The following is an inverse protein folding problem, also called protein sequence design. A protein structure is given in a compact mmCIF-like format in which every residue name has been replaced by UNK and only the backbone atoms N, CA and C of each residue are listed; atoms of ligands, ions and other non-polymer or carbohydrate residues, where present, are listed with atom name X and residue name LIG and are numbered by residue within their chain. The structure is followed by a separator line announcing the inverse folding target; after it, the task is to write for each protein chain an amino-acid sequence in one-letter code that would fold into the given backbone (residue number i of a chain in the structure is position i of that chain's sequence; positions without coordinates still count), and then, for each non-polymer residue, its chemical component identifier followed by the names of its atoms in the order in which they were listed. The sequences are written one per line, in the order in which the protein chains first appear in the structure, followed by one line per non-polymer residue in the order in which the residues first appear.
data_IF_926120582411
#
_entry.id   IF_926120582411
#
_cell.length_a   1.000
_cell.length_b   1.000
_cell.length_c   1.000
_cell.angle_alpha   90.00
_cell.angle_beta   90.00
_cell.angle_gamma   90.00
#
_symmetry.space_group_name_H-M   'P 1'
#
loop_
_entity.id
_entity.type
_entity.pdbx_description
1 polymer ?
#
# COMPACT_ATOMS: atom_id res chain seq x y z
N UNK A 1 -17.83 -10.61 -4.55
CA UNK A 1 -17.30 -9.47 -5.48
C UNK A 1 -16.39 -9.30 -4.32
N UNK A 2 -14.90 -8.90 -5.34
CA UNK A 2 -14.11 -8.52 -4.13
C UNK A 2 -13.35 -7.48 -4.35
N UNK A 3 -13.02 -7.09 -3.15
CA UNK A 3 -12.55 -5.22 -3.07
C UNK A 3 -11.70 -5.34 -2.49
N UNK A 4 -10.62 -5.63 -3.23
CA UNK A 4 -9.28 -5.43 -3.42
C UNK A 4 -8.83 -5.20 -5.04
N UNK A 5 -7.50 -4.39 -4.69
CA UNK A 5 -6.91 -3.84 -5.68
C UNK A 5 -5.11 -4.19 -6.32
N UNK A 6 -4.27 -4.26 -6.64
CA UNK A 6 -2.81 -4.30 -6.64
C UNK A 6 -2.86 -3.15 -7.16
N UNK A 7 -2.33 -2.81 -5.89
CA UNK A 7 -1.38 -1.25 -6.24
C UNK A 7 0.32 -1.60 -6.50
N UNK A 8 0.71 -0.82 -7.53
CA UNK A 8 2.19 -0.53 -7.71
C UNK A 8 2.66 0.20 -6.80
N UNK A 9 4.04 0.43 -6.74
CA UNK A 9 4.44 1.18 -6.21
C UNK A 9 6.35 0.80 -6.36
N UNK A 10 7.03 1.88 -6.42
CA UNK A 10 8.63 1.62 -5.94
C UNK A 10 8.98 1.52 -4.56
N UNK A 11 9.87 0.65 -4.15
CA UNK A 11 10.32 0.52 -2.41
C UNK A 11 11.16 1.83 -2.06
N UNK A 12 10.69 2.39 -0.91
CA UNK A 12 11.53 3.77 -0.39
C UNK A 12 13.00 3.26 -0.02
N UNK A 13 13.20 1.86 0.00
CA UNK A 13 14.24 1.62 0.12
C UNK A 13 15.49 1.39 -0.91
N UNK A 14 15.00 0.56 -1.52
CA UNK A 14 15.49 -0.43 -2.81
C UNK A 14 15.39 0.22 -4.48
N UNK A 15 14.50 1.10 -4.03
CA UNK A 15 13.80 1.32 -5.71
C UNK A 15 13.17 0.58 -6.76
N UNK A 16 12.98 -0.90 -6.01
CA UNK A 16 12.95 -1.42 -7.14
C UNK A 16 10.79 -1.93 -6.79
N UNK A 17 10.69 -1.75 -8.24
CA UNK A 17 8.89 -1.81 -8.19
C UNK A 17 8.31 -3.32 -7.73
N UNK A 18 7.75 -3.29 -7.09
CA UNK A 18 6.82 -4.00 -5.79
C UNK A 18 5.27 -3.83 -5.90
N UNK A 19 4.65 -4.62 -5.80
CA UNK A 19 3.00 -4.62 -5.41
C UNK A 19 2.51 -5.17 -4.32
N UNK A 20 1.58 -4.57 -3.97
CA UNK A 20 0.67 -4.65 -2.54
C UNK A 20 -0.53 -5.02 -2.76
N UNK A 21 -1.41 -5.69 -2.74
CA UNK A 21 -3.49 -6.00 -2.30
C UNK A 21 -3.35 -4.77 -1.63
N UNK A 22 -4.24 -4.27 -1.90
CA UNK A 22 -4.88 -2.56 -0.85
C UNK A 22 -6.50 -3.71 -0.93
N UNK A 23 -6.62 -3.71 0.59
CA UNK A 23 -8.17 -3.68 0.87
C UNK A 23 -9.63 -2.70 0.47
N UNK A 24 -10.51 -2.49 -0.22
CA UNK A 24 -11.38 -1.11 -0.57
C UNK A 24 -12.66 -1.59 0.18
N UNK A 25 -12.62 -2.46 1.32
CA UNK A 25 -13.97 -3.06 1.76
C UNK A 25 -14.36 -1.28 2.28
N UNK A 26 -13.65 -0.98 3.71
CA UNK A 26 -14.06 0.20 4.17
C UNK A 26 -13.52 1.22 3.67
N UNK A 27 -14.39 2.36 4.06
CA UNK A 27 -14.10 3.92 3.59
C UNK A 27 -13.13 4.41 4.54
N UNK A 28 -12.19 4.99 4.23
CA UNK A 28 -11.62 6.16 5.20
C UNK A 28 -10.05 5.74 5.07
N UNK A 29 -9.47 6.32 5.87
CA UNK A 29 -8.04 6.45 6.20
C UNK A 29 -7.48 4.97 6.44
N UNK A 30 -6.45 4.56 6.16
CA UNK A 30 -6.15 3.32 6.39
C UNK A 30 -4.40 3.42 6.23
N UNK A 31 -3.98 2.83 7.45
CA UNK A 31 -2.41 2.90 7.59
C UNK A 31 -1.62 0.54 7.85
N UNK A 32 -1.02 0.87 7.24
CA UNK A 32 -0.13 -0.83 7.51
C UNK A 32 1.04 -0.44 7.38
N UNK A 33 1.69 -1.53 7.70
CA UNK A 33 3.30 -1.68 7.66
C UNK A 33 3.32 -3.58 6.92
N UNK A 34 4.19 -3.35 5.68
CA UNK A 34 4.33 -3.99 4.99
C UNK A 34 5.62 -4.55 5.13
N UNK A 35 6.17 -5.84 4.30
CA UNK A 35 7.69 -5.71 4.44
C UNK A 35 7.76 -5.61 3.00
N UNK A 36 9.18 -5.11 2.22
CA UNK A 36 9.37 -5.40 0.93
C UNK A 36 9.47 -6.59 0.37
N UNK A 37 9.25 -6.99 -0.60
CA UNK A 37 9.09 -8.22 -1.24
C UNK A 37 10.85 -8.87 -1.59
N UNK A 38 11.41 -7.91 -1.85
CA UNK A 38 12.82 -7.63 -2.51
C UNK A 38 14.34 -7.59 -1.33
N UNK A 39 13.89 -6.52 -0.46
CA UNK A 39 15.09 -5.89 0.46
C UNK A 39 14.58 -6.58 2.10
N UNK A 40 13.27 -7.08 2.32
CA UNK A 40 12.91 -7.22 3.22
C UNK A 40 12.62 -6.53 4.37
N UNK A 41 12.62 -4.89 4.06
CA UNK A 41 12.80 -3.51 5.12
C UNK A 41 10.93 -2.91 5.06
N UNK A 42 10.69 -2.66 6.46
CA UNK A 42 9.23 -2.28 6.80
C UNK A 42 9.03 -1.32 5.72
N UNK A 43 8.20 -1.17 5.39
CA UNK A 43 7.12 -0.09 4.45
C UNK A 43 5.99 0.51 5.14
N UNK A 44 5.99 1.79 5.39
CA UNK A 44 4.59 2.22 5.75
C UNK A 44 3.29 2.21 4.77
N UNK A 45 2.47 2.20 4.68
CA UNK A 45 1.51 2.49 3.46
C UNK A 45 0.36 2.71 4.18
N UNK A 46 -0.35 4.09 3.73
CA UNK A 46 -1.03 5.34 3.97
C UNK A 46 -1.83 5.13 2.55
N UNK A 47 -3.52 4.71 2.62
CA UNK A 47 -4.27 5.11 1.87
C UNK A 47 -5.50 5.71 2.19
N UNK A 48 -6.20 5.95 1.28
CA UNK A 48 -7.99 6.70 1.17
C UNK A 48 -8.72 5.94 0.65
N UNK A 49 -10.11 5.48 1.09
CA UNK A 49 -10.44 4.49 0.06
C UNK A 49 -12.07 5.52 0.16
N UNK A 50 -13.12 5.71 -0.59
CA UNK A 50 -14.12 6.33 -0.63
C UNK A 50 -14.91 5.75 -1.94
N UNK A 51 -16.45 5.50 -1.13
CA UNK A 51 -16.83 4.66 -2.38
C UNK A 51 -16.57 3.30 -3.35
N UNK A 52 -15.73 2.77 -1.70
CA UNK A 52 -14.65 1.53 -2.52
C UNK A 52 -14.21 1.56 -3.70
N UNK A 53 -13.29 3.36 -3.61
CA UNK A 53 -12.26 3.67 -4.81
C UNK A 53 -10.97 4.13 -3.57
N UNK A 54 -10.11 3.88 -4.40
CA UNK A 54 -8.57 4.48 -4.11
C UNK A 54 -8.62 5.78 -4.18
N UNK A 55 -8.79 6.86 -3.60
CA UNK A 55 -7.98 7.89 -3.66
C UNK A 55 -7.43 8.40 -3.06
N UNK A 56 -6.38 7.88 -2.64
CA UNK A 56 -5.32 8.16 -2.19
C UNK A 56 -3.99 7.27 -1.54
N UNK A 57 -3.22 7.27 -1.95
CA UNK A 57 -2.12 6.64 -1.75
C UNK A 57 -0.35 7.14 -1.69
N UNK A 58 -0.22 6.39 -0.81
CA UNK A 58 1.13 6.88 -0.41
C UNK A 58 1.97 5.47 0.45
N UNK A 59 3.59 5.66 0.25
CA UNK A 59 4.17 5.08 0.73
C UNK A 59 5.58 5.45 1.42
N UNK A 60 5.61 5.31 2.80
CA UNK A 60 7.03 5.95 3.33
C UNK A 60 8.16 4.30 4.42
N UNK A 61 8.86 5.11 4.21
CA UNK A 61 10.09 3.85 4.86
C UNK A 61 9.51 3.87 6.29
N UNK A 62 9.34 3.37 7.08
CA UNK A 62 8.70 2.44 8.21
C UNK A 62 10.22 2.97 9.65
N UNK A 63 11.17 2.92 8.82
CA UNK A 63 12.62 3.08 9.99
C UNK A 63 13.14 4.41 9.99
#
# INVERSE_FOLDING_TARGET
MELEIEQKFRCPYCHERISMLLDLSEDGDQTYIEDCEVCCKPIQLMYEVQNRELVFFEVESAQ
#
